data_IF_473706407124
#
_entry.id   IF_473706407124
#
_cell.length_a   1.000
_cell.length_b   1.000
_cell.length_c   1.000
_cell.angle_alpha   90.00
_cell.angle_beta   90.00
_cell.angle_gamma   90.00
#
_symmetry.space_group_name_H-M   'P 1'
#
loop_
_entity.id
_entity.type
_entity.pdbx_description
1 polymer ?
#
# COMPACT_ATOMS: atom_id res chain seq x y z
N UNK A 1 -11.08 3.59 11.78
CA UNK A 1 -10.71 4.64 11.17
C UNK A 1 -10.79 4.44 9.79
N UNK A 2 -10.84 5.38 9.07
CA UNK A 2 -11.72 4.62 7.44
C UNK A 2 -10.66 4.76 6.55
N UNK A 3 -10.47 3.55 5.71
CA UNK A 3 -8.86 3.17 4.81
C UNK A 3 -8.56 4.78 3.97
N UNK A 4 -7.37 5.25 3.69
CA UNK A 4 -6.71 6.22 2.42
C UNK A 4 -5.86 5.49 2.29
N UNK A 5 -5.65 6.04 0.60
CA UNK A 5 -4.80 6.09 -0.48
C UNK A 5 -3.47 7.33 -0.58
N UNK A 6 -2.61 6.43 -0.75
CA UNK A 6 -1.46 7.34 -0.41
C UNK A 6 -0.46 7.07 -2.16
N UNK A 7 -0.39 7.19 -3.07
CA UNK A 7 0.61 7.55 -3.98
C UNK A 7 2.05 8.44 -3.63
N UNK A 8 2.88 7.39 -4.35
CA UNK A 8 4.20 7.75 -3.49
C UNK A 8 5.00 7.42 -4.79
N UNK A 9 6.09 8.47 -4.68
CA UNK A 9 7.79 7.97 -5.35
C UNK A 9 8.63 7.95 -4.88
N UNK A 10 9.13 6.87 -5.23
CA UNK A 10 9.84 6.37 -4.04
C UNK A 10 11.42 6.24 -4.14
N UNK A 11 12.17 6.81 -3.69
CA UNK A 11 13.72 6.90 -4.03
C UNK A 11 14.10 7.97 -4.71
N UNK A 12 12.80 9.22 -4.70
CA UNK A 12 12.83 10.54 -5.24
C UNK A 12 12.44 11.53 -4.10
N UNK A 13 13.14 12.69 -4.56
CA UNK A 13 12.07 13.93 -3.92
C UNK A 13 11.72 15.24 -4.71
N UNK A 14 11.75 14.33 -5.90
CA UNK A 14 10.91 15.02 -7.13
C UNK A 14 9.86 14.23 -7.49
N UNK A 15 8.32 15.05 -7.91
CA UNK A 15 6.99 14.16 -8.64
C UNK A 15 7.70 13.37 -10.19
N UNK A 16 6.78 12.62 -10.31
CA UNK A 16 6.93 11.59 -11.47
C UNK A 16 8.75 11.12 -11.57
N UNK A 17 8.81 11.03 -10.98
CA UNK A 17 10.42 10.36 -10.64
C UNK A 17 10.07 9.04 -10.08
N UNK A 18 11.49 8.41 -9.83
CA UNK A 18 11.67 7.18 -8.92
C UNK A 18 10.73 6.28 -9.25
N UNK A 19 10.49 5.47 -8.38
CA UNK A 19 9.20 4.54 -8.81
C UNK A 19 7.60 4.35 -7.74
N UNK A 20 6.91 4.75 -8.19
CA UNK A 20 5.50 4.67 -8.05
C UNK A 20 5.11 3.75 -7.29
N UNK A 21 4.44 3.42 -6.33
CA UNK A 21 3.87 2.78 -4.87
C UNK A 21 2.89 3.06 -5.01
N UNK A 22 2.11 2.48 -4.37
CA UNK A 22 0.44 2.89 -3.65
C UNK A 22 1.07 2.59 -2.15
N UNK A 23 0.41 2.88 -0.94
CA UNK A 23 0.13 2.85 0.33
C UNK A 23 -1.00 2.75 0.70
N UNK A 24 -1.56 2.09 1.38
CA UNK A 24 -3.17 1.83 1.84
C UNK A 24 -2.98 1.62 3.43
N UNK A 25 -3.69 2.62 4.07
CA UNK A 25 -3.44 2.46 5.80
C UNK A 25 -5.07 3.11 6.11
N UNK A 26 -5.61 2.56 7.23
CA UNK A 26 -5.65 1.37 7.92
C UNK A 26 -5.71 0.00 6.74
N UNK A 27 -4.82 -1.19 6.93
CA UNK A 27 -5.64 -2.15 6.06
C UNK A 27 -6.39 -3.38 6.76
N UNK A 28 -6.26 -3.18 8.11
CA UNK A 28 -6.85 -4.63 9.09
C UNK A 28 -7.92 -5.01 8.84
N UNK A 29 -9.13 -4.09 8.18
CA UNK A 29 -10.74 -4.59 8.00
C UNK A 29 -10.34 -5.02 6.08
N UNK A 30 -9.68 -5.00 5.70
CA UNK A 30 -9.63 -5.71 4.17
C UNK A 30 -9.19 -6.89 4.05
N UNK A 31 -10.06 -8.01 3.89
CA UNK A 31 -9.44 -9.35 2.73
C UNK A 31 -8.35 -9.43 1.80
N UNK A 32 -7.44 -10.40 1.90
CA UNK A 32 -6.50 -10.64 1.17
C UNK A 32 -7.30 -10.18 -0.58
N UNK A 33 -8.40 -10.67 -0.79
CA UNK A 33 -9.02 -10.68 -2.18
C UNK A 33 -8.94 -9.11 -2.29
N UNK A 34 -9.62 -8.40 -0.99
CA UNK A 34 -9.57 -7.02 -1.85
C UNK A 34 -8.35 -6.53 -1.25
N UNK A 35 -7.47 -6.78 -0.64
CA UNK A 35 -6.04 -6.11 -1.18
C UNK A 35 -5.58 -5.90 -2.55
N UNK A 36 -5.73 -7.32 -3.14
CA UNK A 36 -5.49 -7.95 -4.34
C UNK A 36 -6.31 -6.58 -5.42
N UNK A 37 -7.47 -6.75 -4.86
CA UNK A 37 -8.09 -5.79 -6.49
C UNK A 37 -7.99 -4.63 -6.09
N UNK A 38 -7.34 -4.30 -4.82
CA UNK A 38 -7.24 -2.74 -4.46
C UNK A 38 -5.39 -2.19 -5.36
N UNK A 39 -4.65 -3.35 -5.41
CA UNK A 39 -3.37 -3.14 -6.19
C UNK A 39 -3.78 -3.08 -7.55
N UNK A 40 -4.89 -4.18 -8.03
CA UNK A 40 -4.74 -4.13 -9.23
C UNK A 40 -5.82 -2.73 -10.03
N UNK A 41 -6.13 -2.31 -9.22
CA UNK A 41 -7.04 -0.73 -10.04
C UNK A 41 -6.31 0.51 -9.36
N UNK A 42 -4.91 0.28 -8.42
CA UNK A 42 -3.90 1.46 -8.69
C UNK A 42 -2.94 1.18 -9.50
N UNK A 43 -2.12 -0.37 -9.92
CA UNK A 43 -1.70 0.02 -10.88
C UNK A 43 -0.42 0.16 -11.11
N UNK A 44 -0.07 0.31 -9.74
CA UNK A 44 1.21 0.46 -9.29
C UNK A 44 2.11 -0.84 -9.47
N UNK A 45 3.72 -0.73 -9.75
CA UNK A 45 4.11 -1.55 -9.50
C UNK A 45 4.15 -2.94 -8.45
N UNK A 46 3.67 -2.14 -7.21
CA UNK A 46 3.58 -3.05 -6.00
C UNK A 46 2.61 -1.61 -5.29
N UNK A 47 2.13 -2.18 -4.39
CA UNK A 47 0.99 -1.48 -3.68
C UNK A 47 1.47 -2.59 -1.70
N UNK A 48 1.74 -1.60 -1.13
CA UNK A 48 1.65 -1.59 0.48
C UNK A 48 1.02 -1.72 1.36
N UNK A 49 0.36 -2.42 1.91
CA UNK A 49 -1.03 -2.46 2.89
C UNK A 49 -0.56 -2.51 4.62
N UNK A 50 -0.77 -1.60 5.37
CA UNK A 50 -0.24 -1.34 6.15
C UNK A 50 -1.32 -2.06 7.82
N UNK A 51 -0.83 -3.20 8.43
CA UNK A 51 -1.82 -3.74 9.45
C UNK A 51 -1.26 -3.37 10.39
N UNK A 52 -1.86 -3.24 11.82
CA UNK A 52 -1.42 -3.80 13.01
C UNK A 52 -0.33 -5.20 13.24
N UNK A 53 -0.14 -5.42 14.39
CA UNK A 53 0.93 -6.04 14.61
C UNK A 53 1.33 -5.99 15.96
N UNK A 54 1.24 -7.47 16.53
CA UNK A 54 0.90 -7.70 17.92
C UNK A 54 2.61 -7.78 18.52
N UNK A 55 3.47 -7.96 17.80
CA UNK A 55 5.01 -8.19 17.94
C UNK A 55 5.83 -7.27 17.06
N UNK A 56 5.69 -6.44 16.89
CA UNK A 56 6.42 -5.56 15.88
C UNK A 56 5.34 -4.21 15.71
N UNK A 57 6.44 -3.00 15.44
CA UNK A 57 5.55 -1.46 15.03
C UNK A 57 4.66 -1.60 13.99
N UNK A 58 4.62 -2.54 12.84
CA UNK A 58 3.75 -2.70 11.75
C UNK A 58 3.86 -3.86 11.33
N UNK A 59 2.72 -4.69 10.32
CA UNK A 59 3.09 -5.71 10.18
C UNK A 59 2.66 -4.80 8.29
N UNK A 60 3.26 -5.19 7.20
CA UNK A 60 2.96 -4.76 5.74
C UNK A 60 2.76 -6.30 4.97
N UNK A 61 2.08 -5.79 4.10
CA UNK A 61 1.60 -7.06 2.88
C UNK A 61 1.90 -5.97 1.67
N UNK A 62 2.57 -6.76 0.86
CA UNK A 62 2.97 -6.19 -0.49
C UNK A 62 2.25 -6.84 -1.83
N UNK A 63 1.50 -6.08 -2.71
CA UNK A 63 0.36 -6.54 -3.80
C UNK A 63 1.29 -6.26 -5.35
N UNK A 64 1.58 -6.57 -6.35
CA UNK A 64 1.57 -6.62 -7.24
C UNK A 64 0.09 -6.44 -8.04
N UNK A 65 -0.17 -5.84 -8.95
CA UNK A 65 -1.33 -5.93 -9.65
C UNK A 65 -1.98 -7.36 -9.94
#
# INVERSE_FOLDING_TARGET
MKPQVYPVDAFTSQPFRGNSAGVVFPADNLSEAQMQLIARELGHSETAFLLHSDDSDVRIRYFTP
#
